data_IF_780491691051
#
_entry.id   IF_780491691051
#
_cell.length_a   1.000
_cell.length_b   1.000
_cell.length_c   1.000
_cell.angle_alpha   90.00
_cell.angle_beta   90.00
_cell.angle_gamma   90.00
#
_symmetry.space_group_name_H-M   'P 1'
#
loop_
_entity.id
_entity.type
_entity.pdbx_description
1 polymer ?
#
# COMPACT_ATOMS: atom_id res chain seq x y z
N UNK A 1 -3.80 -0.03 18.00
CA UNK A 1 -2.39 0.42 16.78
C UNK A 1 -1.15 0.65 17.09
N UNK A 2 -0.92 1.20 18.38
CA UNK A 2 0.74 1.12 18.67
C UNK A 2 1.58 0.17 18.65
N UNK A 3 1.07 -1.08 19.30
CA UNK A 3 1.86 -2.22 19.26
C UNK A 3 2.47 -3.22 18.22
N UNK A 4 1.52 -3.10 17.17
CA UNK A 4 2.20 -4.04 16.05
C UNK A 4 2.81 -2.67 15.55
N UNK A 5 2.69 -1.33 14.97
CA UNK A 5 3.49 -0.94 14.64
C UNK A 5 4.81 -0.26 15.10
N UNK A 6 5.04 -0.44 16.32
CA UNK A 6 6.27 -0.03 17.66
C UNK A 6 6.95 -1.51 16.81
N UNK A 7 6.51 -2.84 16.55
CA UNK A 7 7.59 -3.52 16.65
C UNK A 7 8.18 -3.22 15.47
N UNK A 8 7.17 -3.43 14.42
CA UNK A 8 7.51 -3.00 13.10
C UNK A 8 8.29 -2.34 12.84
N UNK A 9 8.22 -1.01 13.53
CA UNK A 9 9.00 -0.02 12.96
C UNK A 9 10.39 -0.20 13.84
N UNK A 10 10.07 -0.90 14.96
CA UNK A 10 11.77 -1.53 15.68
C UNK A 10 12.48 -2.34 15.45
N UNK A 11 11.63 -3.15 14.35
CA UNK A 11 12.79 -4.35 13.53
C UNK A 11 13.11 -3.56 12.02
N UNK A 12 12.42 -2.84 11.89
CA UNK A 12 12.62 -2.06 10.18
C UNK A 12 13.92 -0.91 10.46
N UNK A 13 13.56 -0.18 11.57
CA UNK A 13 14.38 1.45 11.76
C UNK A 13 16.08 0.80 11.71
N UNK A 14 16.82 0.08 12.32
CA UNK A 14 17.92 -0.69 12.07
C UNK A 14 18.46 -1.28 10.79
N UNK A 15 17.25 -1.57 9.86
CA UNK A 15 17.68 -2.07 8.99
C UNK A 15 17.68 -0.88 7.35
N UNK A 16 16.90 -0.01 7.69
CA UNK A 16 16.53 1.32 6.64
C UNK A 16 17.61 2.68 7.19
N UNK A 17 17.96 2.68 8.64
CA UNK A 17 18.73 3.32 9.16
C UNK A 17 19.79 3.82 8.05
N UNK A 18 20.86 3.18 7.53
CA UNK A 18 21.79 3.37 7.11
C UNK A 18 21.87 4.48 5.91
N UNK A 19 20.75 4.84 5.45
CA UNK A 19 20.01 5.28 3.87
C UNK A 19 19.20 6.69 4.17
N UNK A 20 18.45 6.45 5.28
CA UNK A 20 17.94 7.65 5.55
C UNK A 20 16.83 8.23 4.70
N UNK A 21 15.92 9.02 5.03
CA UNK A 21 14.84 9.68 3.78
C UNK A 21 14.93 10.05 2.35
N UNK A 22 16.23 10.21 2.05
CA UNK A 22 16.76 11.01 0.99
C UNK A 22 16.94 9.73 -0.16
N UNK A 23 16.55 8.54 0.23
CA UNK A 23 17.04 7.63 -0.78
C UNK A 23 15.87 6.63 -0.75
N UNK A 24 14.75 6.81 -1.02
CA UNK A 24 13.38 5.99 -1.25
C UNK A 24 13.53 4.88 -2.17
N UNK A 25 14.40 4.85 -3.20
CA UNK A 25 15.20 3.99 -4.45
C UNK A 25 15.02 2.37 -3.46
N UNK A 26 16.17 3.00 -2.83
CA UNK A 26 16.84 1.52 -1.99
C UNK A 26 15.84 0.84 -1.11
N UNK A 27 14.87 1.47 -0.70
CA UNK A 27 13.67 0.68 0.26
C UNK A 27 12.63 -0.15 -0.84
N UNK A 28 12.35 0.93 -1.65
CA UNK A 28 11.53 0.21 -2.71
C UNK A 28 12.17 -1.30 -3.47
N UNK A 29 13.59 -1.33 -3.73
CA UNK A 29 14.50 -2.20 -3.91
C UNK A 29 14.58 -3.16 -2.90
N UNK A 30 14.62 -2.92 -1.99
CA UNK A 30 14.70 -4.04 -0.48
C UNK A 30 13.31 -4.40 -0.76
N UNK A 31 12.28 -3.68 -0.52
CA UNK A 31 10.85 -3.95 0.08
C UNK A 31 10.51 -5.16 -1.31
N UNK A 32 10.81 -4.88 -2.57
CA UNK A 32 10.29 -5.77 -3.74
C UNK A 32 11.44 -7.17 -3.93
N UNK A 33 12.54 -6.88 -3.38
CA UNK A 33 13.07 -8.20 -3.42
C UNK A 33 12.87 -9.22 -2.08
N UNK A 34 12.81 -8.81 -0.85
CA UNK A 34 11.72 -9.52 0.08
C UNK A 34 10.57 -9.88 -0.37
N UNK A 35 9.57 -8.85 -0.60
CA UNK A 35 8.51 -9.66 -0.96
C UNK A 35 8.51 -11.01 -1.86
N UNK A 36 9.62 -10.44 -3.26
CA UNK A 36 9.56 -12.01 -3.54
C UNK A 36 9.98 -13.19 -3.17
N UNK A 37 11.37 -12.96 -1.73
CA UNK A 37 11.78 -13.92 -1.36
C UNK A 37 10.52 -14.60 -0.39
N UNK A 38 9.81 -13.83 -0.06
CA UNK A 38 8.57 -14.06 0.84
C UNK A 38 7.55 -14.93 0.08
N UNK A 39 7.45 -14.33 -1.19
CA UNK A 39 6.67 -15.14 -2.12
C UNK A 39 6.96 -16.80 -2.28
N UNK A 40 8.09 -16.71 -2.68
CA UNK A 40 8.99 -18.05 -3.05
C UNK A 40 8.50 -18.92 -1.89
N UNK A 41 8.91 -18.38 -0.62
CA UNK A 41 8.96 -19.30 0.60
C UNK A 41 7.42 -19.70 0.72
N UNK A 42 6.73 -18.47 0.58
CA UNK A 42 5.51 -19.36 1.17
C UNK A 42 4.57 -19.79 -0.41
N UNK A 43 5.02 -20.07 -1.09
CA UNK A 43 4.75 -20.80 -2.38
C UNK A 43 5.08 -22.16 -2.04
N UNK A 44 6.40 -22.11 -1.62
CA UNK A 44 6.82 -23.48 -1.67
C UNK A 44 6.73 -24.57 -0.22
N UNK A 45 5.83 -23.98 0.74
CA UNK A 45 5.29 -24.61 1.82
C UNK A 45 3.77 -24.89 1.55
N UNK A 46 3.40 -23.80 1.00
CA UNK A 46 1.96 -24.04 1.14
C UNK A 46 0.98 -24.62 -0.24
N UNK A 47 1.93 -24.69 -1.28
CA UNK A 47 1.37 -24.86 -2.86
C UNK A 47 1.73 -26.28 -2.47
N UNK A 48 0.40 -27.00 -3.07
CA UNK A 48 -0.30 -28.40 -3.28
C UNK A 48 0.64 -28.81 -4.65
N UNK A 49 1.83 -29.02 -4.71
CA UNK A 49 2.37 -29.67 -5.90
C UNK A 49 2.04 -30.66 -6.73
N UNK A 50 1.90 -31.74 -5.47
CA UNK A 50 1.26 -33.06 -6.12
C UNK A 50 0.12 -32.82 -6.79
N UNK A 51 -1.10 -32.08 -6.20
CA UNK A 51 -2.11 -31.90 -6.88
C UNK A 51 -2.05 -31.56 -8.57
N UNK A 52 -1.27 -30.21 -8.10
CA UNK A 52 -0.79 -29.94 -9.69
C UNK A 52 -0.53 -30.48 -10.50
N UNK A 53 0.93 -31.93 -10.17
CA UNK A 53 1.14 -32.57 -11.28
C UNK A 53 0.36 -33.31 -11.45
N UNK A 54 -0.79 -34.17 -10.83
CA UNK A 54 -1.45 -34.74 -11.30
C UNK A 54 -2.73 -34.08 -11.82
N UNK A 55 -3.29 -32.68 -11.61
CA UNK A 55 -3.87 -32.13 -12.93
C UNK A 55 -3.30 -31.81 -14.08
N UNK A 56 -1.90 -31.67 -13.92
CA UNK A 56 -1.43 -31.33 -15.27
C UNK A 56 -1.27 -32.20 -16.04
N UNK A 57 -0.83 -33.76 -15.64
CA UNK A 57 -1.16 -35.02 -16.14
C UNK A 57 -2.61 -35.25 -17.08
N UNK A 58 -3.32 -35.51 -15.76
CA UNK A 58 -4.68 -35.49 -16.47
C UNK A 58 -5.17 -34.23 -17.60
N UNK A 59 -5.03 -33.36 -17.56
CA UNK A 59 -5.13 -32.44 -19.12
C UNK A 59 -4.19 -32.92 -20.67
N UNK A 60 -2.60 -33.35 -20.20
CA UNK A 60 -2.12 -34.21 -21.30
C UNK A 60 -2.63 -35.40 -21.69
N UNK A 61 -3.46 -36.25 -20.53
CA UNK A 61 -3.93 -37.46 -20.94
C UNK A 61 -5.73 -37.07 -21.98
N UNK A 62 -5.96 -36.03 -21.70
CA UNK A 62 -7.50 -35.17 -22.59
C UNK A 62 -6.89 -34.87 -23.88
N UNK A 63 -5.72 -34.16 -23.82
CA UNK A 63 -5.16 -33.50 -25.00
C UNK A 63 -4.72 -34.46 -25.90
N UNK A 64 -3.78 -35.70 -25.60
CA UNK A 64 -4.05 -37.11 -26.08
C UNK A 64 -5.74 -37.78 -26.84
N UNK A 65 -6.21 -37.48 -25.65
CA UNK A 65 -7.59 -38.18 -26.37
C UNK A 65 -8.06 -37.20 -27.70
N UNK A 66 -8.25 -35.97 -27.38
CA UNK A 66 -8.35 -35.14 -28.68
C UNK A 66 -7.64 -35.45 -30.05
N UNK A 67 -6.47 -36.24 -29.69
CA UNK A 67 -5.81 -36.09 -30.72
C UNK A 67 -6.03 -37.67 -31.41
N UNK A 68 -6.52 -38.53 -30.20
CA UNK A 68 -6.90 -40.17 -30.74
C UNK A 68 -8.16 -39.85 -31.67
N UNK A 69 -9.18 -39.38 -31.16
CA UNK A 69 -10.51 -39.39 -31.46
C UNK A 69 -10.94 -38.03 -32.25
N UNK A 70 -9.75 -37.50 -33.05
CA UNK A 70 -10.50 -36.42 -33.54
C UNK A 70 -11.25 -35.77 -34.21
N UNK A 71 -11.57 -36.78 -35.14
CA UNK A 71 -13.13 -37.39 -36.19
C UNK A 71 -14.09 -37.82 -35.57
N UNK A 72 -14.44 -37.88 -34.06
CA UNK A 72 -15.71 -38.02 -33.15
C UNK A 72 -15.73 -36.41 -32.33
N UNK A 73 -15.88 -35.50 -32.91
CA UNK A 73 -17.00 -34.47 -32.15
C UNK A 73 -17.43 -34.44 -30.89
N UNK A 74 -18.14 -35.54 -30.70
CA UNK A 74 -18.69 -35.56 -29.27
C UNK A 74 -17.62 -35.93 -27.97
N UNK A 75 -16.32 -36.91 -28.73
CA UNK A 75 -15.81 -37.23 -27.79
C UNK A 75 -14.24 -35.92 -27.33
N UNK A 76 -14.13 -35.22 -28.85
CA UNK A 76 -13.44 -33.94 -28.71
C UNK A 76 -14.07 -32.63 -27.80
N UNK A 77 -15.44 -32.88 -27.77
CA UNK A 77 -16.11 -31.50 -27.05
C UNK A 77 -15.74 -32.69 -25.82
N UNK A 78 -16.46 -33.63 -25.06
CA UNK A 78 -16.25 -33.59 -23.71
C UNK A 78 -14.85 -34.18 -22.95
N UNK A 79 -13.85 -34.21 -24.22
CA UNK A 79 -12.62 -34.01 -23.65
C UNK A 79 -12.34 -32.45 -23.21
N UNK A 80 -12.63 -31.63 -23.96
CA UNK A 80 -12.53 -30.61 -23.95
C UNK A 80 -12.98 -29.82 -22.51
N UNK A 81 -14.32 -29.62 -22.76
CA UNK A 81 -14.73 -29.64 -21.07
C UNK A 81 -14.06 -29.95 -19.86
N UNK A 82 -13.77 -31.36 -19.98
CA UNK A 82 -13.12 -32.03 -18.94
C UNK A 82 -11.71 -31.46 -18.78
N UNK A 83 -10.69 -30.79 -20.04
CA UNK A 83 -9.76 -29.92 -19.80
C UNK A 83 -9.84 -28.76 -19.33
N UNK A 84 -11.02 -28.11 -19.31
CA UNK A 84 -11.27 -26.62 -18.91
C UNK A 84 -11.84 -27.04 -17.35
N UNK A 85 -12.04 -28.10 -17.01
CA UNK A 85 -13.03 -28.39 -15.34
C UNK A 85 -11.58 -28.56 -14.86
N UNK A 86 -10.03 -29.35 -15.39
CA UNK A 86 -9.02 -29.83 -14.78
C UNK A 86 -8.06 -28.68 -14.96
N UNK A 87 -8.35 -27.04 -15.57
CA UNK A 87 -7.65 -25.93 -15.46
C UNK A 87 -8.53 -25.29 -14.29
N UNK A 88 -9.61 -25.20 -14.40
CA UNK A 88 -10.22 -24.49 -13.01
C UNK A 88 -9.33 -24.70 -11.53
N UNK A 89 -9.50 -26.47 -11.48
CA UNK A 89 -8.96 -26.95 -10.37
C UNK A 89 -7.19 -26.78 -10.54
N UNK A 90 -6.76 -26.74 -11.33
CA UNK A 90 -5.42 -25.96 -11.39
C UNK A 90 -5.00 -24.71 -11.30
N UNK A 91 -5.91 -23.87 -11.65
CA UNK A 91 -6.20 -22.77 -10.85
C UNK A 91 -6.36 -22.27 -9.25
N UNK A 92 -7.53 -23.70 -9.28
CA UNK A 92 -7.78 -23.47 -7.11
C UNK A 92 -6.79 -23.91 -6.44
N UNK A 93 -5.54 -24.53 -7.29
CA UNK A 93 -4.53 -24.77 -6.25
C UNK A 93 -3.46 -23.43 -5.81
N UNK A 94 -3.92 -22.74 -6.43
CA UNK A 94 -3.17 -21.47 -5.91
C UNK A 94 -3.70 -20.02 -5.09
N UNK A 95 -5.09 -20.77 -5.04
CA UNK A 95 -6.44 -19.98 -4.08
C UNK A 95 -5.85 -19.81 -2.36
N UNK A 96 -4.99 -21.17 -2.16
CA UNK A 96 -4.67 -20.96 -0.67
C UNK A 96 -3.01 -19.99 -0.40
N UNK A 97 -2.32 -20.94 -1.41
CA UNK A 97 -0.74 -19.82 -1.25
C UNK A 97 -1.42 -18.35 -1.23
N UNK A 98 -2.45 -17.72 -2.29
CA UNK A 98 -2.69 -16.54 -2.22
C UNK A 98 -3.07 -15.78 -1.66
N UNK A 99 -4.45 -16.49 -0.70
CA UNK A 99 -4.44 -16.14 0.77
C UNK A 99 -3.72 -15.99 1.80
N UNK A 100 -2.46 -17.11 2.04
CA UNK A 100 -1.80 -16.91 2.82
C UNK A 100 -0.48 -16.01 2.53
N UNK A 101 -0.53 -15.26 1.44
CA UNK A 101 0.10 -14.31 0.60
C UNK A 101 -0.28 -13.11 1.10
N UNK A 102 -1.87 -12.65 1.03
CA UNK A 102 -2.85 -11.61 1.86
C UNK A 102 -1.77 -10.73 3.21
N UNK A 103 -1.37 -12.09 3.91
CA UNK A 103 -0.92 -11.66 5.18
C UNK A 103 0.50 -10.55 5.41
N UNK A 104 1.53 -11.71 4.63
CA UNK A 104 3.36 -10.47 4.79
C UNK A 104 2.82 -9.31 3.68
N UNK A 105 2.04 -9.52 2.62
CA UNK A 105 2.27 -8.68 1.53
C UNK A 105 0.85 -7.26 2.11
N UNK A 106 0.28 -7.55 2.63
CA UNK A 106 -0.62 -6.12 3.58
C UNK A 106 0.68 -5.95 4.74
N UNK A 107 1.20 -6.70 5.36
CA UNK A 107 2.43 -6.17 6.43
C UNK A 107 3.15 -4.95 5.97
N UNK A 108 4.02 -5.55 4.60
CA UNK A 108 4.60 -4.87 3.75
C UNK A 108 4.24 -3.32 3.37
N UNK A 109 2.54 -3.26 2.59
CA UNK A 109 1.81 -2.20 2.21
C UNK A 109 1.84 -1.31 3.15
N UNK A 110 1.30 -1.50 4.50
CA UNK A 110 0.51 -0.87 5.66
C UNK A 110 2.33 -0.27 6.02
N UNK A 111 3.37 -0.37 5.93
CA UNK A 111 4.80 -0.24 6.21
C UNK A 111 5.04 1.09 5.22
N UNK A 112 5.28 0.58 3.92
CA UNK A 112 5.09 1.56 3.28
C UNK A 112 4.56 2.90 2.78
N UNK A 113 3.27 2.50 3.24
CA UNK A 113 2.36 3.39 3.21
C UNK A 113 2.35 4.44 4.61
N UNK A 114 2.82 3.97 6.07
CA UNK A 114 2.96 4.02 6.94
C UNK A 114 4.16 5.86 6.74
N UNK A 115 5.08 5.22 5.84
CA UNK A 115 6.50 6.24 5.81
C UNK A 115 6.13 7.16 4.36
N UNK A 116 5.90 6.31 3.24
CA UNK A 116 5.80 7.31 2.04
C UNK A 116 4.55 7.96 1.33
N UNK A 117 3.51 7.43 2.07
CA UNK A 117 2.31 8.08 1.63
C UNK A 117 1.73 9.97 2.26
N UNK A 118 3.30 10.32 2.96
CA UNK A 118 3.12 11.69 3.10
C UNK A 118 4.21 12.10 2.85
N UNK A 119 4.03 13.24 2.80
CA UNK A 119 5.53 14.22 2.38
C UNK A 119 5.62 15.25 3.66
N UNK A 120 6.53 14.99 4.24
CA UNK A 120 6.57 15.77 5.28
C UNK A 120 7.52 16.98 5.14
N UNK A 121 7.07 18.11 5.60
CA UNK A 121 7.72 19.44 5.83
C UNK A 121 9.62 19.20 5.71
N UNK A 122 10.19 19.64 5.09
CA UNK A 122 11.89 19.71 5.12
C UNK A 122 12.47 20.15 6.07
N UNK A 123 12.83 19.61 7.07
CA UNK A 123 13.51 20.03 8.31
C UNK A 123 14.38 21.62 8.06
N UNK A 124 13.71 22.50 8.43
CA UNK A 124 14.61 23.62 8.25
C UNK A 124 13.76 24.46 6.99
N UNK A 125 13.49 23.69 6.35
CA UNK A 125 12.31 24.79 5.32
C UNK A 125 11.08 25.61 5.92
N UNK A 126 11.09 26.68 5.28
CA UNK A 126 9.96 27.79 5.66
C UNK A 126 8.66 27.67 5.17
N UNK A 127 7.45 27.58 5.39
CA UNK A 127 6.33 27.28 4.83
C UNK A 127 5.32 27.57 5.53
N UNK A 128 4.55 28.03 4.19
CA UNK A 128 3.09 29.03 4.66
C UNK A 128 1.96 28.26 5.14
N UNK A 129 1.69 28.30 6.24
CA UNK A 129 0.07 28.04 6.91
C UNK A 129 -1.43 28.83 6.23
N UNK A 130 -1.93 28.99 5.44
CA UNK A 130 -2.90 29.63 5.33
C UNK A 130 -4.28 29.12 5.57
N UNK A 131 -4.78 30.09 6.92
CA UNK A 131 -6.25 29.62 6.77
C UNK A 131 -7.27 30.33 6.59
N UNK A 132 -8.36 30.17 6.01
CA UNK A 132 -9.72 31.14 5.73
C UNK A 132 -10.44 30.91 6.81
N UNK A 133 -10.70 31.79 6.90
CA UNK A 133 -12.14 32.24 7.74
C UNK A 133 -13.39 32.49 7.17
N UNK A 134 -14.46 30.92 7.22
CA UNK A 134 -15.56 31.72 6.62
C UNK A 134 -16.11 32.92 7.83
N UNK A 135 -16.77 34.27 7.02
CA UNK A 135 -16.89 35.51 8.19
C UNK A 135 -18.62 35.22 8.36
N UNK A 136 -19.54 34.38 8.44
CA UNK A 136 -20.92 34.14 8.51
C UNK A 136 -21.29 33.38 9.79
N UNK A 137 -19.91 33.20 10.71
CA UNK A 137 -20.37 32.67 12.39
C UNK A 137 -21.20 33.80 12.98
N UNK A 138 -22.21 33.94 13.88
CA UNK A 138 -22.59 35.23 14.81
C UNK A 138 -21.63 34.78 15.83
N UNK A 139 -21.56 36.36 16.31
CA UNK A 139 -20.67 36.02 17.45
C UNK A 139 -19.05 36.13 17.25
N UNK A 140 -18.69 36.52 16.09
CA UNK A 140 -17.34 37.36 15.77
C UNK A 140 -17.14 37.93 14.89
N UNK A 141 -16.57 38.85 15.83
CA UNK A 141 -16.23 40.53 15.67
C UNK A 141 -15.99 40.68 14.05
N UNK A 142 -17.14 41.60 13.52
CA UNK A 142 -16.88 41.70 11.84
C UNK A 142 -15.71 42.92 11.96
N UNK A 143 -14.74 43.11 12.57
CA UNK A 143 -13.20 44.38 12.58
C UNK A 143 -11.93 43.79 12.36
N UNK A 144 -11.83 44.06 11.48
CA UNK A 144 -10.19 43.66 10.97
C UNK A 144 -9.19 43.58 11.88
N UNK A 145 -9.39 43.87 13.11
CA UNK A 145 -8.25 43.94 14.35
C UNK A 145 -8.76 42.75 15.19
N UNK A 146 -9.93 42.68 15.76
CA UNK A 146 -9.95 41.88 16.65
C UNK A 146 -10.45 40.53 16.35
N UNK A 147 -10.43 40.24 15.18
CA UNK A 147 -10.46 39.09 14.36
C UNK A 147 -8.67 37.85 14.88
N UNK A 148 -8.10 39.19 14.45
CA UNK A 148 -6.90 38.63 14.13
C UNK A 148 -5.99 38.58 15.37
N UNK A 149 -6.59 38.96 16.44
CA UNK A 149 -5.64 38.97 17.93
C UNK A 149 -6.79 37.63 18.59
N UNK A 150 -7.64 37.37 17.95
CA UNK A 150 -8.93 35.81 18.48
C UNK A 150 -8.42 34.67 17.93
N UNK A 151 -7.50 34.31 16.93
CA UNK A 151 -6.74 33.69 16.32
C UNK A 151 -5.91 33.03 16.62
N UNK A 152 -5.47 32.37 17.53
CA UNK A 152 -3.91 31.83 18.01
C UNK A 152 -3.53 30.75 17.31
N UNK A 153 -2.44 30.43 17.04
CA UNK A 153 -1.72 29.22 16.57
C UNK A 153 -1.31 28.87 17.58
N UNK A 154 -1.54 27.35 18.09
CA UNK A 154 -0.49 26.72 19.00
C UNK A 154 0.18 25.92 18.69
N UNK A 155 1.80 25.66 18.30
CA UNK A 155 2.19 25.00 17.96
C UNK A 155 3.26 24.03 18.58
N UNK A 156 2.92 22.92 18.22
CA UNK A 156 3.52 21.65 18.45
C UNK A 156 5.23 21.91 18.28
N UNK A 157 6.10 20.41 19.21
CA UNK A 157 7.79 20.77 19.68
C UNK A 157 8.00 20.50 18.12
N UNK A 158 8.94 20.80 17.48
CA UNK A 158 9.39 21.24 16.37
C UNK A 158 9.43 22.10 14.79
N UNK A 159 8.24 22.85 15.38
CA UNK A 159 7.83 24.21 14.24
C UNK A 159 8.40 25.29 15.29
N UNK A 160 8.51 25.72 14.52
CA UNK A 160 8.64 27.23 15.01
C UNK A 160 7.97 28.88 13.70
N UNK A 161 7.87 29.73 14.64
CA UNK A 161 7.20 30.75 13.66
C UNK A 161 8.73 31.47 13.38
N UNK A 162 8.75 31.59 12.21
CA UNK A 162 9.77 32.84 11.03
C UNK A 162 9.16 34.18 11.27
N UNK A 163 7.98 34.56 11.32
CA UNK A 163 6.90 35.71 10.74
C UNK A 163 6.04 35.81 11.70
N UNK A 164 6.05 37.64 12.47
CA UNK A 164 3.86 37.07 12.66
C UNK A 164 3.23 36.93 11.74
N UNK A 165 1.46 37.02 12.15
CA UNK A 165 0.68 36.19 11.24
C UNK A 165 0.46 37.74 10.66
N UNK A 166 -0.05 37.54 9.34
CA UNK A 166 -0.74 38.27 8.07
C UNK A 166 -1.71 37.92 8.01
N UNK A 167 -2.36 39.32 7.59
CA UNK A 167 -3.91 39.29 7.40
C UNK A 167 -4.01 39.40 5.54
N UNK A 168 -4.77 39.11 5.02
CA UNK A 168 -4.69 39.09 3.36
C UNK A 168 -6.27 39.95 3.03
N UNK A 169 -6.45 40.80 2.36
CA UNK A 169 -8.08 41.51 2.06
C UNK A 169 -8.74 40.28 1.76
N UNK A 170 -8.56 39.47 1.22
CA UNK A 170 -9.79 37.60 0.99
C UNK A 170 -9.80 37.25 2.63
N UNK A 171 -9.57 37.47 3.84
CA UNK A 171 -10.27 37.39 4.88
C UNK A 171 -9.37 36.07 5.35
N UNK A 172 -8.19 35.41 4.51
CA UNK A 172 -6.92 34.87 4.82
C UNK A 172 -5.95 35.41 5.99
N UNK A 173 -5.24 34.33 7.15
CA UNK A 173 -4.77 34.48 7.96
C UNK A 173 -3.54 33.68 7.42
N UNK A 174 -2.21 34.23 7.42
CA UNK A 174 -1.31 33.21 6.79
C UNK A 174 -0.10 33.43 7.97
N UNK A 175 0.54 32.23 8.58
CA UNK A 175 1.49 32.01 9.25
C UNK A 175 2.64 31.71 8.13
N UNK A 176 4.18 32.20 8.87
CA UNK A 176 5.06 31.47 8.04
C UNK A 176 5.55 31.09 9.63
N UNK A 177 5.69 29.17 8.61
CA UNK A 177 6.19 28.92 9.97
C UNK A 177 7.87 27.76 9.45
#
# INVERSE_FOLDING_TARGET
>A
MNRFNAITSALFDPLLAPFGEEHAWFDLVFWSVAGGIVALIVYRYVSNQGGIQRTKNAIKVHLLEIRLFKDDIAVVLGATARILWKNALYLGHNILPMLVMIVPMMTILFQLEARYAHDPLPVGSVNLLIVKLDGRQPGVPDTATGLAEAVRLEIPAGLSLDAPPVRTAEGEIAWRL
#
